data_IF_131579413006
#
_entry.id   IF_131579413006
#
_cell.length_a   1.000
_cell.length_b   1.000
_cell.length_c   1.000
_cell.angle_alpha   90.00
_cell.angle_beta   90.00
_cell.angle_gamma   90.00
#
_symmetry.space_group_name_H-M   'P 1'
#
loop_
_entity.id
_entity.type
_entity.pdbx_description
1 polymer ?
#
# COMPACT_ATOMS: atom_id res chain seq x y z
N UNK A 1 9.08 10.31 18.07
CA UNK A 1 10.19 9.20 18.13
C UNK A 1 9.79 7.88 19.01
N UNK A 2 8.88 7.72 19.46
CA UNK A 2 8.67 6.53 20.60
C UNK A 2 7.27 6.04 20.18
N UNK A 3 7.17 5.92 18.81
CA UNK A 3 5.39 5.65 18.47
C UNK A 3 5.74 4.23 18.21
N UNK A 4 4.78 3.36 18.54
CA UNK A 4 4.97 2.09 18.37
C UNK A 4 4.65 1.76 16.56
N UNK A 5 5.08 0.96 15.67
CA UNK A 5 4.52 0.94 14.49
C UNK A 5 3.46 0.03 14.94
N UNK A 6 2.11 1.07 13.56
CA UNK A 6 1.00 0.25 13.36
C UNK A 6 1.30 -0.64 12.58
N UNK A 7 1.97 -1.14 11.69
CA UNK A 7 2.37 -2.54 11.04
C UNK A 7 3.72 -3.18 12.18
N UNK A 8 3.68 -4.40 12.37
CA UNK A 8 4.06 -5.27 12.82
C UNK A 8 4.34 -6.56 12.36
N UNK A 9 5.63 -6.96 11.70
CA UNK A 9 5.66 -8.30 11.15
C UNK A 9 4.79 -8.77 9.86
N UNK A 10 4.18 -8.27 9.24
CA UNK A 10 3.75 -8.52 7.87
C UNK A 10 4.40 -8.95 6.78
N UNK A 11 3.74 -10.11 6.39
CA UNK A 11 4.44 -10.99 5.41
C UNK A 11 3.24 -11.39 4.94
N UNK A 12 3.46 -10.95 3.10
CA UNK A 12 2.34 -11.21 2.87
C UNK A 12 3.18 -11.30 0.81
N UNK A 13 2.11 -12.14 0.14
CA UNK A 13 3.12 -13.00 -1.03
C UNK A 13 1.39 -12.62 -1.84
N UNK A 14 1.51 -12.64 -3.04
CA UNK A 14 0.75 -12.54 -3.75
C UNK A 14 0.71 -12.77 -5.17
N UNK A 15 0.36 -13.95 -5.45
CA UNK A 15 0.91 -14.40 -7.35
C UNK A 15 -0.34 -13.47 -8.29
N UNK A 16 -0.02 -13.12 -9.52
CA UNK A 16 -0.61 -12.96 -10.36
C UNK A 16 -1.88 -13.08 -10.59
N UNK A 17 -2.71 -12.64 -11.13
CA UNK A 17 -4.62 -12.80 -10.78
C UNK A 17 -4.99 -13.47 -10.09
N UNK A 18 -4.51 -13.09 -8.70
CA UNK A 18 -5.36 -13.35 -7.01
C UNK A 18 -6.03 -12.39 -6.93
N UNK A 19 -7.27 -12.67 -6.43
CA UNK A 19 -7.80 -11.94 -5.62
C UNK A 19 -7.52 -12.13 -4.12
N UNK A 20 -7.26 -10.58 -3.57
CA UNK A 20 -7.44 -10.80 -2.36
C UNK A 20 -8.01 -10.34 -1.00
N UNK A 21 -8.57 -10.26 -0.19
CA UNK A 21 -9.23 -9.72 0.89
C UNK A 21 -8.37 -9.61 1.80
N UNK A 22 -8.24 -7.93 2.17
CA UNK A 22 -7.46 -7.61 3.78
C UNK A 22 -8.29 -7.60 4.51
N UNK A 23 -9.13 -8.69 5.59
CA UNK A 23 -9.98 -8.18 6.75
C UNK A 23 -9.48 -7.97 8.22
N UNK A 24 -10.35 -7.00 8.93
CA UNK A 24 -9.34 -6.96 10.11
C UNK A 24 -10.62 -5.81 10.98
N UNK A 25 -10.75 -5.37 11.87
CA UNK A 25 -11.12 -4.42 12.83
C UNK A 25 -10.75 -2.83 12.57
N UNK A 26 -12.13 -1.95 12.24
CA UNK A 26 -11.62 -1.01 12.46
C UNK A 26 -10.80 -0.34 13.03
N UNK A 27 -9.38 0.38 12.49
CA UNK A 27 -8.35 0.79 12.99
C UNK A 27 -7.55 -0.14 12.79
N UNK A 28 -7.07 -1.30 12.82
CA UNK A 28 -6.37 -2.42 12.63
C UNK A 28 -4.98 -2.25 11.42
N UNK A 29 -4.70 -1.02 11.42
CA UNK A 29 -3.95 -0.92 10.13
C UNK A 29 -4.43 -1.54 8.75
N UNK A 30 -5.43 -1.62 7.98
CA UNK A 30 -5.25 -1.90 6.60
C UNK A 30 -5.08 -0.61 5.99
N UNK A 31 -5.75 0.16 5.85
CA UNK A 31 -5.39 1.59 5.45
C UNK A 31 -3.97 1.79 5.47
N UNK A 32 -3.58 1.82 6.60
CA UNK A 32 -1.75 2.31 6.60
C UNK A 32 -1.08 1.00 5.76
N UNK A 33 -1.62 -0.40 5.40
CA UNK A 33 -0.86 -0.92 4.73
C UNK A 33 -1.03 -0.56 2.98
N UNK A 34 -2.19 -0.52 2.86
CA UNK A 34 -2.37 0.43 1.12
C UNK A 34 -1.33 1.14 1.17
N UNK A 35 -1.47 2.38 2.14
CA UNK A 35 -0.53 4.03 1.85
C UNK A 35 1.42 3.23 2.27
N UNK A 36 1.26 2.08 2.84
CA UNK A 36 2.56 1.82 2.41
C UNK A 36 3.44 0.82 1.23
N UNK A 37 1.96 0.22 0.64
CA UNK A 37 1.60 -0.44 -0.79
C UNK A 37 2.49 0.63 -2.06
N UNK A 38 1.73 1.79 -1.39
CA UNK A 38 1.51 3.02 -2.70
C UNK A 38 2.56 4.05 -2.34
N UNK A 39 3.82 3.66 -1.38
CA UNK A 39 4.86 4.53 -0.85
C UNK A 39 4.44 5.99 0.12
N UNK A 40 3.54 6.09 0.67
CA UNK A 40 3.11 7.25 0.89
C UNK A 40 3.53 7.30 2.32
N UNK A 41 3.91 6.73 2.60
CA UNK A 41 4.95 6.06 3.85
C UNK A 41 6.38 5.11 3.88
N UNK A 42 7.28 5.55 4.69
CA UNK A 42 8.58 4.51 4.29
C UNK A 42 8.69 3.45 5.34
N UNK A 43 9.02 3.03 4.55
CA UNK A 43 8.98 0.96 5.97
C UNK A 43 10.05 1.33 7.06
N UNK A 44 10.01 1.22 7.85
CA UNK A 44 10.74 1.15 9.00
C UNK A 44 11.68 -0.22 9.15
N UNK A 45 11.09 -1.16 8.49
CA UNK A 45 11.78 -2.57 8.41
C UNK A 45 10.95 -3.54 7.09
N UNK A 46 12.39 -4.08 7.10
CA UNK A 46 11.80 -4.90 5.91
C UNK A 46 11.50 -4.63 4.71
N UNK A 47 10.77 -4.94 3.78
CA UNK A 47 10.91 -3.85 1.90
C UNK A 47 9.38 -4.75 1.28
N UNK A 48 9.60 -3.65 0.34
CA UNK A 48 7.92 -4.26 -0.65
C UNK A 48 8.58 -4.36 -1.94
N UNK A 49 8.31 -5.56 -2.57
CA UNK A 49 9.02 -5.88 -4.06
C UNK A 49 7.41 -5.75 -5.16
N UNK A 50 7.91 -5.08 -6.52
CA UNK A 50 6.69 -5.78 -7.29
C UNK A 50 7.29 -6.14 -8.38
N UNK A 51 7.01 -7.55 -8.82
CA UNK A 51 7.88 -7.87 -9.88
C UNK A 51 8.49 -8.25 -9.76
N UNK A 52 8.91 -8.66 -8.79
CA UNK A 52 10.66 -9.08 -7.97
C UNK A 52 11.20 -8.16 -7.65
N UNK A 53 10.63 -6.77 -8.00
CA UNK A 53 11.45 -6.01 -8.04
C UNK A 53 11.36 -4.81 -6.71
N UNK A 54 12.58 -4.45 -6.09
CA UNK A 54 12.45 -3.71 -4.36
C UNK A 54 11.65 -2.44 -5.04
N UNK A 55 10.91 -1.80 -4.36
CA UNK A 55 9.59 -0.69 -4.35
C UNK A 55 11.08 0.45 -4.19
N UNK A 56 11.64 0.48 -3.14
CA UNK A 56 13.08 1.61 -3.14
C UNK A 56 14.48 1.52 -4.04
N UNK A 57 14.47 0.63 -5.28
CA UNK A 57 15.13 1.08 -5.96
C UNK A 57 15.09 1.27 -6.67
N UNK A 58 13.93 2.05 -7.39
CA UNK A 58 13.29 3.27 -8.56
C UNK A 58 12.50 4.42 -7.95
N UNK A 59 12.21 5.47 -8.45
CA UNK A 59 11.36 6.57 -8.28
C UNK A 59 9.78 6.28 -7.77
N UNK A 60 9.24 6.88 -6.52
CA UNK A 60 8.26 6.38 -6.31
C UNK A 60 7.06 6.52 -7.00
N UNK A 61 7.19 7.40 -8.17
CA UNK A 61 6.31 7.63 -8.94
C UNK A 61 5.85 6.48 -10.37
N UNK A 62 7.14 5.90 -10.46
CA UNK A 62 7.22 4.52 -10.98
C UNK A 62 6.83 3.16 -10.62
N UNK A 63 6.89 3.42 -9.08
CA UNK A 63 6.13 2.49 -8.25
C UNK A 63 4.34 2.64 -8.28
N UNK A 64 3.86 3.65 -8.02
CA UNK A 64 3.07 4.34 -8.00
C UNK A 64 1.90 3.70 -9.64
N UNK A 65 2.90 3.57 -10.38
CA UNK A 65 2.40 4.01 -12.15
C UNK A 65 1.72 2.55 -12.07
N UNK A 66 2.27 1.17 -11.40
CA UNK A 66 2.16 -0.06 -11.25
C UNK A 66 0.81 -0.37 -10.17
N UNK A 67 0.63 0.10 -9.54
CA UNK A 67 -0.51 0.50 -8.60
C UNK A 67 -2.20 0.82 -9.03
N UNK A 68 -3.16 0.98 -9.15
CA UNK A 68 -4.27 1.48 -9.31
C UNK A 68 -4.91 1.62 -7.79
N UNK A 69 -5.00 2.75 -7.16
CA UNK A 69 -5.85 2.36 -6.36
C UNK A 69 -7.49 3.36 -6.05
N UNK A 70 -8.40 2.41 -5.42
CA UNK A 70 -9.92 3.01 -5.27
C UNK A 70 -10.12 3.66 -3.84
N UNK A 71 -10.09 4.74 -3.56
CA UNK A 71 -9.76 5.34 -2.23
C UNK A 71 -11.54 5.03 -1.62
N UNK A 72 -11.49 4.88 -0.34
CA UNK A 72 -12.91 4.15 0.45
C UNK A 72 -13.83 5.12 0.26
N UNK A 73 -13.42 6.98 0.57
CA UNK A 73 -14.27 7.87 0.46
C UNK A 73 -13.96 9.12 -1.03
N UNK A 74 -14.72 8.49 -1.82
CA UNK A 74 -14.58 9.45 -3.16
C UNK A 74 -14.39 10.64 -3.29
N UNK A 75 -13.83 12.30 -3.80
CA UNK A 75 -13.51 12.90 -3.81
C UNK A 75 -14.27 13.07 -5.49
N UNK A 76 -15.31 13.44 -5.83
CA UNK A 76 -15.52 14.08 -7.08
C UNK A 76 -14.78 15.38 -7.52
N UNK A 77 -14.69 15.41 -8.94
CA UNK A 77 -14.04 16.81 -9.25
C UNK A 77 -15.05 16.95 -10.09
N UNK A 78 -15.75 18.61 -9.87
CA UNK A 78 -16.54 19.36 -10.72
C UNK A 78 -16.35 18.98 -12.16
N UNK A 79 -17.06 18.17 -13.02
CA UNK A 79 -17.21 18.18 -14.02
C UNK A 79 -18.11 17.07 -15.45
N UNK A 80 -17.83 16.93 -16.29
CA UNK A 80 -18.43 15.67 -17.23
C UNK A 80 -17.69 14.49 -17.31
N UNK A 81 -18.17 13.34 -17.52
CA UNK A 81 -17.65 11.88 -17.78
C UNK A 81 -17.58 12.23 -19.60
#
# INVERSE_FOLDING_TARGET
PDLEPVLKGILIYMEPQQHIAICGRSSSGKSSLVLCLLKMFDTQAGHISIDGVDTESFPCAEARSHINLVPQDTFLLPGTV
#
